data_IF_777296596087
#
_entry.id   IF_777296596087
#
_cell.length_a   1.000
_cell.length_b   1.000
_cell.length_c   1.000
_cell.angle_alpha   90.00
_cell.angle_beta   90.00
_cell.angle_gamma   90.00
#
_symmetry.space_group_name_H-M   'P 1'
#
loop_
_entity.id
_entity.type
_entity.pdbx_description
1 polymer ?
#
# COMPACT_ATOMS: atom_id res chain seq x y z
N UNK A 1 44.59 28.83 -39.98
CA UNK A 1 43.64 29.91 -39.50
C UNK A 1 43.04 28.52 -38.94
N UNK A 2 43.15 28.81 -37.20
CA UNK A 2 42.78 28.35 -36.60
C UNK A 2 40.92 28.52 -36.09
N UNK A 3 40.01 27.62 -36.44
CA UNK A 3 38.75 27.84 -36.05
C UNK A 3 38.48 27.09 -34.31
N UNK A 4 38.18 28.66 -33.75
CA UNK A 4 38.33 28.23 -32.39
C UNK A 4 36.63 27.22 -32.14
N UNK A 5 36.24 26.36 -31.34
CA UNK A 5 35.10 25.94 -31.27
C UNK A 5 34.87 26.69 -30.19
N UNK A 6 33.50 27.33 -30.02
CA UNK A 6 33.28 27.39 -28.71
C UNK A 6 32.45 26.15 -27.73
N UNK A 7 33.50 26.01 -26.92
CA UNK A 7 32.66 24.67 -25.67
C UNK A 7 31.67 25.79 -25.34
N UNK A 8 30.85 24.81 -25.33
CA UNK A 8 29.75 25.49 -24.79
C UNK A 8 30.08 24.52 -22.83
N UNK A 9 30.52 25.52 -21.96
CA UNK A 9 30.46 25.49 -20.65
C UNK A 9 29.73 26.26 -19.75
N UNK A 10 28.47 25.45 -20.28
CA UNK A 10 26.70 25.44 -19.58
C UNK A 10 26.85 24.10 -18.53
N UNK A 11 26.54 24.45 -17.42
CA UNK A 11 26.19 23.45 -16.29
C UNK A 11 27.10 22.12 -16.28
N UNK A 12 27.70 22.66 -15.26
CA UNK A 12 29.00 21.36 -14.47
C UNK A 12 28.17 21.45 -13.00
N UNK A 13 26.54 20.59 -13.40
CA UNK A 13 26.03 19.66 -12.53
C UNK A 13 25.78 18.26 -12.90
N UNK A 14 26.44 17.40 -13.00
CA UNK A 14 26.36 16.47 -12.87
C UNK A 14 25.62 16.08 -11.77
N UNK A 15 24.24 16.29 -11.68
CA UNK A 15 23.11 15.65 -10.68
C UNK A 15 22.81 14.37 -11.08
N UNK A 16 23.49 13.73 -10.11
CA UNK A 16 23.21 12.17 -10.00
C UNK A 16 21.33 11.97 -10.34
N UNK A 17 21.70 11.42 -11.47
CA UNK A 17 20.07 10.74 -11.94
C UNK A 17 19.88 9.83 -11.07
N UNK A 18 18.93 9.82 -10.02
CA UNK A 18 18.79 8.90 -9.05
C UNK A 18 17.77 8.21 -9.74
N UNK A 19 18.07 6.38 -10.23
CA UNK A 19 16.86 5.98 -10.08
C UNK A 19 15.66 5.77 -9.46
N UNK A 20 15.13 6.26 -8.75
CA UNK A 20 14.40 6.33 -7.66
C UNK A 20 14.19 8.01 -7.46
N UNK A 21 13.36 8.47 -7.64
CA UNK A 21 12.85 10.00 -7.43
C UNK A 21 12.57 10.31 -5.70
N UNK A 22 13.00 10.86 -4.85
CA UNK A 22 12.61 11.15 -3.25
C UNK A 22 11.24 11.52 -3.38
N UNK A 23 10.41 11.55 -3.86
CA UNK A 23 8.68 11.79 -3.88
C UNK A 23 8.26 9.80 -3.58
N UNK A 24 9.17 9.29 -4.56
CA UNK A 24 8.20 7.94 -5.02
C UNK A 24 8.92 6.99 -4.00
N UNK A 25 9.84 7.16 -3.39
CA UNK A 25 10.46 6.22 -2.31
C UNK A 25 9.61 6.59 -1.33
N UNK A 26 9.48 8.19 -0.70
CA UNK A 26 8.88 8.46 0.49
C UNK A 26 7.36 8.17 0.43
N UNK A 27 6.82 8.25 -0.79
CA UNK A 27 5.32 7.81 -0.82
C UNK A 27 5.05 5.85 -0.73
N UNK A 28 6.36 5.21 -1.14
CA UNK A 28 6.49 4.41 -1.14
C UNK A 28 6.69 3.56 0.35
N UNK A 29 7.38 3.93 1.32
CA UNK A 29 7.31 3.99 2.98
C UNK A 29 6.22 4.41 3.46
N UNK A 30 5.67 5.54 2.99
CA UNK A 30 4.67 5.53 3.75
C UNK A 30 3.27 5.33 3.31
N UNK A 31 3.28 4.21 2.36
CA UNK A 31 1.99 3.30 2.21
C UNK A 31 2.40 2.17 2.63
N UNK A 32 4.01 1.49 2.64
CA UNK A 32 4.21 0.14 3.63
C UNK A 32 3.90 0.11 4.94
N UNK A 33 4.02 1.85 6.02
CA UNK A 33 3.66 1.79 6.87
C UNK A 33 2.36 1.64 7.62
N UNK A 34 1.79 2.69 6.06
CA UNK A 34 0.21 3.09 6.63
C UNK A 34 -0.83 1.63 6.47
N UNK A 35 -0.27 0.80 5.71
CA UNK A 35 -0.74 -0.84 4.95
C UNK A 35 -0.38 -1.74 6.08
N UNK A 36 0.73 -1.50 6.34
CA UNK A 36 1.22 -2.51 7.72
C UNK A 36 0.44 -2.46 8.98
N UNK A 37 0.41 -0.51 9.52
CA UNK A 37 -0.41 -0.55 10.25
C UNK A 37 -2.19 -0.68 10.75
N UNK A 38 -2.47 -0.35 9.29
CA UNK A 38 -3.87 -0.86 9.03
C UNK A 38 -4.88 -2.24 9.44
N UNK A 39 -3.30 -2.94 8.58
CA UNK A 39 -3.81 -5.00 8.95
C UNK A 39 -2.93 -5.21 10.31
N UNK A 40 -2.03 -4.51 10.73
CA UNK A 40 -1.78 -4.47 12.15
C UNK A 40 -3.03 -4.36 13.19
N UNK A 41 -3.81 -3.25 12.82
CA UNK A 41 -4.91 -3.26 13.65
C UNK A 41 -6.05 -4.05 13.32
N UNK A 42 -6.37 -4.70 12.24
CA UNK A 42 -7.39 -5.67 12.14
C UNK A 42 -6.52 -6.83 12.71
N UNK A 43 -5.81 -7.48 12.60
CA UNK A 43 -5.13 -8.65 13.66
C UNK A 43 -5.50 -8.31 15.18
N UNK A 44 -5.13 -7.38 15.72
CA UNK A 44 -5.06 -6.97 16.98
C UNK A 44 -6.50 -7.31 17.47
N UNK A 45 -7.43 -6.38 16.73
CA UNK A 45 -8.98 -6.49 16.84
C UNK A 45 -9.57 -7.68 16.67
N UNK A 46 -8.98 -8.44 15.43
CA UNK A 46 -9.79 -9.95 15.70
C UNK A 46 -8.96 -11.03 16.48
N UNK A 47 -7.67 -10.95 17.02
CA UNK A 47 -7.47 -11.83 17.99
C UNK A 47 -7.62 -11.42 19.56
N UNK A 48 -6.93 -10.15 19.85
CA UNK A 48 -6.27 -10.26 20.68
C UNK A 48 -7.80 -9.26 21.65
N UNK A 49 -8.50 -8.15 20.90
CA UNK A 49 -9.70 -7.48 21.65
C UNK A 49 -10.98 -7.54 20.82
N UNK A 50 -11.30 -9.36 21.20
CA UNK A 50 -11.80 -10.22 20.64
C UNK A 50 -13.03 -9.98 21.87
N UNK A 51 -14.32 -9.77 21.77
CA UNK A 51 -15.38 -9.44 22.23
C UNK A 51 -15.30 -10.83 24.10
N UNK A 52 -15.18 -11.94 23.15
CA UNK A 52 -15.66 -12.81 24.61
C UNK A 52 -14.47 -12.67 25.65
N UNK A 53 -13.74 -12.65 24.79
CA UNK A 53 -12.13 -12.95 26.08
C UNK A 53 -11.64 -11.76 26.73
N UNK A 54 -12.52 -10.57 25.95
CA UNK A 54 -12.09 -9.04 26.86
C UNK A 54 -13.19 -9.33 27.87
N UNK A 55 -14.56 -8.99 27.57
CA UNK A 55 -15.70 -9.29 28.28
C UNK A 55 -15.14 -9.97 29.55
N UNK A 56 -15.29 -11.31 29.29
CA UNK A 56 -14.65 -12.45 30.27
C UNK A 56 -13.52 -11.74 31.06
N UNK A 57 -12.18 -11.12 30.74
CA UNK A 57 -11.14 -10.51 31.34
C UNK A 57 -12.02 -9.51 32.12
N UNK A 58 -12.40 -8.65 31.85
CA UNK A 58 -12.88 -7.28 32.32
C UNK A 58 -13.70 -7.72 33.72
N UNK A 59 -15.21 -8.89 33.59
CA UNK A 59 -15.55 -9.47 34.58
C UNK A 59 -14.40 -10.00 35.36
N UNK A 60 -13.26 -10.51 35.03
CA UNK A 60 -12.81 -11.33 36.02
C UNK A 60 -11.73 -10.64 37.16
N UNK A 61 -11.14 -9.24 36.00
CA UNK A 61 -10.89 -7.89 37.21
C UNK A 61 -11.16 -7.14 38.09
N UNK A 62 -12.94 -6.64 37.33
CA UNK A 62 -13.24 -6.14 38.05
C UNK A 62 -14.03 -7.03 39.42
N UNK A 63 -14.00 -8.17 39.55
CA UNK A 63 -14.42 -9.19 40.32
C UNK A 63 -13.25 -9.19 41.71
N UNK A 64 -12.32 -9.27 41.32
CA UNK A 64 -11.22 -9.26 42.09
C UNK A 64 -10.88 -7.90 42.43
N UNK A 65 -11.14 -6.48 41.97
CA UNK A 65 -11.05 -5.34 42.69
C UNK A 65 -12.51 -5.41 43.79
N UNK A 66 -13.00 -6.00 44.45
CA UNK A 66 -14.45 -6.36 44.67
C UNK A 66 -15.48 -5.74 44.29
N UNK A 67 -15.53 -5.24 42.91
CA UNK A 67 -16.86 -4.73 41.83
C UNK A 67 -17.17 -5.97 41.26
N UNK A 68 -18.82 -6.12 41.51
CA UNK A 68 -19.57 -6.80 40.50
C UNK A 68 -20.10 -6.49 39.37
N UNK A 69 -20.18 -6.51 38.16
CA UNK A 69 -20.39 -6.26 36.87
C UNK A 69 -21.43 -7.26 36.05
N UNK A 70 -22.51 -6.90 35.64
CA UNK A 70 -23.32 -8.03 34.45
C UNK A 70 -22.13 -8.36 32.65
N UNK A 71 -22.63 -9.22 32.83
CA UNK A 71 -21.98 -9.72 31.49
C UNK A 71 -22.72 -8.53 30.49
N UNK A 72 -23.24 -8.26 30.49
CA UNK A 72 -23.90 -6.88 29.27
C UNK A 72 -22.79 -5.86 30.07
N UNK A 73 -22.86 -5.73 31.22
CA UNK A 73 -21.71 -4.34 31.46
C UNK A 73 -20.03 -4.64 30.86
N UNK A 74 -19.63 -5.71 31.13
CA UNK A 74 -18.62 -6.31 30.40
C UNK A 74 -18.62 -6.05 28.97
N UNK A 75 -19.24 -6.64 28.02
CA UNK A 75 -19.57 -7.25 26.81
C UNK A 75 -19.78 -5.34 26.12
N UNK A 76 -20.45 -4.47 26.93
CA UNK A 76 -20.57 -2.85 26.79
C UNK A 76 -18.83 -1.93 26.37
N UNK A 77 -17.99 -2.69 27.71
CA UNK A 77 -16.47 -1.96 27.47
C UNK A 77 -15.87 -2.85 27.00
N UNK A 78 -16.04 -3.76 26.11
CA UNK A 78 -15.26 -5.03 25.26
C UNK A 78 -15.73 -4.46 24.13
N UNK A 79 -16.72 -4.13 23.78
CA UNK A 79 -17.32 -3.72 22.37
C UNK A 79 -16.70 -2.10 22.18
N UNK A 80 -16.61 -1.04 23.06
CA UNK A 80 -15.80 0.39 23.25
C UNK A 80 -14.81 -0.06 22.57
N UNK A 81 -13.66 -1.25 23.82
CA UNK A 81 -12.39 -1.34 23.01
C UNK A 81 -11.76 -1.18 21.51
N UNK A 82 -13.23 -2.44 21.15
CA UNK A 82 -12.67 -3.01 19.64
C UNK A 82 -12.90 -1.67 19.07
N UNK A 83 -14.07 -0.99 19.02
CA UNK A 83 -14.84 0.22 18.43
C UNK A 83 -13.39 1.16 18.70
N UNK A 84 -12.52 1.74 19.19
CA UNK A 84 -11.72 2.44 19.78
C UNK A 84 -10.40 1.86 18.42
N UNK A 85 -9.99 0.81 18.50
CA UNK A 85 -8.92 -0.07 17.56
C UNK A 85 -9.68 0.06 15.60
N UNK A 86 -11.34 -0.01 15.84
CA UNK A 86 -11.68 0.27 14.33
C UNK A 86 -11.21 1.93 13.92
N UNK A 87 -11.69 3.22 15.04
CA UNK A 87 -11.52 3.99 14.45
C UNK A 87 -9.75 4.60 14.12
N UNK A 88 -8.90 3.83 14.94
CA UNK A 88 -7.44 3.45 14.35
C UNK A 88 -7.54 3.42 12.95
N UNK A 89 -8.14 2.23 12.52
CA UNK A 89 -7.90 1.44 11.35
C UNK A 89 -8.45 2.32 10.33
N UNK A 90 -10.10 3.26 10.71
CA UNK A 90 -10.13 4.34 9.82
C UNK A 90 -9.45 5.54 9.49
N UNK A 91 -8.31 5.42 10.37
CA UNK A 91 -7.81 7.01 9.92
C UNK A 91 -6.62 6.73 9.34
N UNK A 92 -6.10 5.01 9.41
CA UNK A 92 -5.31 4.44 8.71
C UNK A 92 -5.52 4.94 7.00
N UNK A 93 -7.00 4.21 6.97
CA UNK A 93 -7.97 4.37 5.61
C UNK A 93 -7.97 6.14 4.96
N UNK A 94 -8.05 6.51 5.95
CA UNK A 94 -7.90 8.17 5.41
C UNK A 94 -6.38 8.71 4.58
N UNK A 95 -5.57 8.07 5.60
CA UNK A 95 -4.45 8.59 5.26
C UNK A 95 -3.95 7.65 3.49
N UNK A 96 -4.66 6.65 3.58
CA UNK A 96 -4.27 5.56 2.43
C UNK A 96 -5.17 6.06 1.41
N UNK A 97 -6.11 6.17 1.59
CA UNK A 97 -7.03 7.65 0.60
C UNK A 97 -5.92 8.69 0.14
N UNK A 98 -5.55 9.33 1.20
CA UNK A 98 -4.69 10.63 0.87
C UNK A 98 -3.18 10.35 0.01
N UNK A 99 -2.45 9.51 0.47
CA UNK A 99 -1.34 8.61 -0.38
C UNK A 99 -1.64 8.02 -1.62
N UNK A 100 -3.18 7.26 -2.20
CA UNK A 100 -3.27 7.43 -3.54
C UNK A 100 -3.75 8.49 -4.10
N UNK A 101 -4.98 9.48 -3.56
CA UNK A 101 -5.13 10.74 -4.22
C UNK A 101 -3.31 11.45 -4.87
N UNK A 102 -2.80 11.87 -3.87
CA UNK A 102 -1.30 12.17 -3.86
C UNK A 102 -0.58 11.56 -5.11
N UNK A 103 -0.66 10.36 -5.38
CA UNK A 103 -0.23 9.17 -6.10
C UNK A 103 -0.80 9.63 -7.44
N UNK A 104 -2.44 9.67 -7.80
CA UNK A 104 -2.81 9.97 -8.85
C UNK A 104 -2.41 11.20 -9.24
N UNK A 105 -2.46 12.18 -8.62
CA UNK A 105 -2.35 13.43 -8.92
C UNK A 105 -0.86 13.69 -9.60
N UNK A 106 0.20 13.32 -8.75
CA UNK A 106 1.65 13.33 -9.85
C UNK A 106 1.77 12.15 -10.99
N UNK A 107 0.44 11.57 -10.88
CA UNK A 107 0.83 11.33 -12.52
C UNK A 107 0.19 12.09 -13.38
N UNK A 108 -0.27 12.83 -13.02
CA UNK A 108 -1.03 14.44 -14.04
C UNK A 108 0.07 15.36 -14.66
N UNK A 109 1.40 15.22 -13.46
CA UNK A 109 1.94 16.39 -12.99
C UNK A 109 3.26 15.94 -13.92
N UNK A 110 3.80 14.42 -13.93
CA UNK A 110 4.87 13.98 -13.98
C UNK A 110 5.35 14.11 -15.22
N UNK A 111 7.11 14.37 -15.56
CA UNK A 111 7.26 14.05 -16.97
C UNK A 111 6.99 13.36 -17.84
N UNK A 112 6.90 12.85 -18.60
CA UNK A 112 6.32 12.32 -20.02
C UNK A 112 7.16 10.56 -19.65
N UNK A 113 8.35 10.53 -19.52
CA UNK A 113 8.79 9.27 -19.58
C UNK A 113 8.54 8.69 -18.05
N UNK A 114 8.37 9.21 -16.84
CA UNK A 114 8.00 8.83 -15.54
C UNK A 114 6.64 8.34 -15.63
N UNK A 115 5.51 8.66 -16.34
CA UNK A 115 4.29 8.08 -16.18
C UNK A 115 4.15 6.67 -16.16
N UNK A 116 3.44 5.88 -15.32
CA UNK A 116 3.04 4.78 -15.22
C UNK A 116 2.14 4.24 -16.73
N UNK A 117 1.34 5.12 -16.81
CA UNK A 117 0.46 5.00 -18.29
C UNK A 117 1.88 4.32 -19.54
N UNK A 118 2.41 5.23 -19.63
CA UNK A 118 3.63 5.18 -20.84
C UNK A 118 4.67 4.03 -20.86
N UNK A 119 5.20 3.55 -19.42
CA UNK A 119 6.05 2.46 -19.09
C UNK A 119 5.19 1.54 -19.18
N UNK A 120 3.61 1.15 -19.15
CA UNK A 120 2.70 -0.01 -19.18
C UNK A 120 2.43 -0.05 -20.75
N UNK A 121 2.50 0.91 -21.34
CA UNK A 121 1.86 0.80 -22.74
C UNK A 121 3.28 0.57 -23.85
N UNK A 122 4.71 1.08 -23.20
CA UNK A 122 6.05 0.75 -23.45
C UNK A 122 5.84 -0.53 -23.87
N UNK A 123 5.62 -1.33 -22.29
CA UNK A 123 5.98 -2.94 -22.02
C UNK A 123 4.86 -3.80 -22.17
N UNK A 124 3.76 -3.30 -22.72
CA UNK A 124 2.91 -4.07 -23.72
C UNK A 124 3.37 -4.21 -25.44
N UNK A 125 4.13 -3.13 -25.82
CA UNK A 125 4.47 -2.56 -27.34
C UNK A 125 5.75 -3.86 -27.21
N UNK A 126 6.51 -3.79 -26.44
CA UNK A 126 7.84 -4.78 -26.15
C UNK A 126 7.84 -6.03 -26.08
N UNK A 127 6.63 -6.23 -25.32
CA UNK A 127 6.07 -7.70 -25.52
C UNK A 127 5.53 -8.30 -26.55
N UNK A 128 4.84 -7.85 -27.74
CA UNK A 128 4.50 -7.72 -28.87
C UNK A 128 5.30 -7.58 -29.72
N UNK A 129 6.79 -7.22 -29.62
CA UNK A 129 7.60 -7.07 -30.97
C UNK A 129 8.72 -7.89 -31.16
N UNK A 130 9.00 -8.12 -29.98
CA UNK A 130 10.26 -8.61 -29.25
C UNK A 130 10.21 -10.39 -29.45
N UNK A 131 10.44 -10.56 -30.60
CA UNK A 131 10.81 -12.53 -30.53
C UNK A 131 11.72 -13.09 -29.74
N UNK A 132 12.83 -12.38 -29.51
CA UNK A 132 14.20 -12.56 -29.08
C UNK A 132 14.47 -12.73 -27.20
N UNK A 133 13.59 -12.39 -26.71
CA UNK A 133 13.61 -12.92 -25.49
C UNK A 133 11.90 -12.81 -24.26
N UNK A 134 11.76 -14.15 -24.61
CA UNK A 134 9.88 -14.10 -24.72
C UNK A 134 10.11 -14.28 -23.18
N UNK A 135 11.21 -15.24 -22.40
CA UNK A 135 11.26 -15.52 -20.84
C UNK A 135 11.26 -14.10 -19.87
N UNK A 136 12.31 -12.77 -20.90
CA UNK A 136 12.72 -11.55 -19.67
C UNK A 136 11.28 -10.88 -20.09
N UNK A 137 10.87 -10.57 -21.44
CA UNK A 137 9.10 -9.96 -22.10
C UNK A 137 8.02 -10.43 -20.70
N UNK A 138 8.14 -11.47 -20.37
CA UNK A 138 7.04 -12.02 -19.54
C UNK A 138 7.10 -11.58 -18.47
N UNK A 139 8.76 -11.85 -17.67
CA UNK A 139 9.21 -11.71 -16.51
C UNK A 139 8.51 -10.19 -16.10
N UNK A 140 9.22 -9.28 -17.03
CA UNK A 140 8.74 -7.98 -17.03
C UNK A 140 7.43 -7.40 -16.52
N UNK A 141 6.58 -7.99 -17.57
CA UNK A 141 4.95 -8.01 -18.13
C UNK A 141 4.41 -8.08 -17.08
N UNK A 142 4.95 -9.57 -16.67
CA UNK A 142 3.75 -10.38 -14.92
C UNK A 142 4.34 -9.06 -13.71
N UNK A 143 5.28 -8.77 -13.85
CA UNK A 143 5.88 -7.98 -12.38
C UNK A 143 5.18 -6.43 -12.55
N UNK A 144 4.88 -6.04 -14.16
CA UNK A 144 3.87 -5.19 -14.27
C UNK A 144 2.45 -5.24 -13.92
N UNK A 145 2.32 -6.18 -14.61
CA UNK A 145 0.60 -6.71 -14.17
C UNK A 145 0.08 -7.16 -13.09
N UNK A 146 1.53 -7.60 -12.08
CA UNK A 146 1.05 -7.42 -10.90
C UNK A 146 0.67 -6.22 -9.45
N UNK A 147 1.51 -5.39 -10.08
CA UNK A 147 1.83 -3.94 -9.57
C UNK A 147 0.07 -3.03 -9.92
N UNK A 148 -0.29 -3.30 -11.50
CA UNK A 148 -1.46 -2.97 -11.87
C UNK A 148 -2.55 -3.61 -10.69
N UNK A 149 -2.68 -4.52 -10.92
CA UNK A 149 -3.78 -5.49 -9.75
C UNK A 149 -3.65 -5.22 -8.29
N UNK A 150 -2.26 -4.72 -8.38
CA UNK A 150 -2.25 -3.98 -6.64
C UNK A 150 -3.07 -2.48 -6.44
N UNK A 151 -2.54 -1.83 -7.60
CA UNK A 151 -3.43 -0.88 -7.50
C UNK A 151 -4.71 -0.15 -7.67
N UNK A 152 -5.46 -1.50 -8.62
CA UNK A 152 -7.00 -1.86 -8.43
C UNK A 152 -7.45 -2.30 -7.27
N UNK A 153 -6.85 -3.70 -6.60
CA UNK A 153 -7.19 -3.72 -5.08
C UNK A 153 -6.80 -2.33 -3.97
N UNK A 154 -6.14 -1.70 -3.91
CA UNK A 154 -5.89 -0.68 -3.14
C UNK A 154 -7.15 0.34 -3.60
N UNK A 155 -7.92 0.95 -4.72
CA UNK A 155 -8.64 1.56 -5.12
C UNK A 155 -9.77 0.92 -4.52
N UNK A 156 -10.24 -0.40 -4.53
CA UNK A 156 -11.26 -0.95 -4.32
C UNK A 156 -11.45 -1.05 -2.71
N UNK A 157 -10.04 -0.90 -1.88
CA UNK A 157 -9.93 -0.76 -0.38
C UNK A 157 -10.35 0.47 0.48
N UNK A 158 -9.87 1.36 -0.93
CA UNK A 158 -10.20 2.76 -0.78
C UNK A 158 -11.57 3.13 -0.63
N UNK A 159 -12.54 2.68 -1.65
CA UNK A 159 -13.96 2.93 -1.96
C UNK A 159 -14.57 2.17 -0.53
N UNK A 160 -14.26 0.94 -0.64
CA UNK A 160 -15.02 0.50 0.21
C UNK A 160 -14.95 0.58 2.03
N UNK A 161 -13.77 0.71 1.82
CA UNK A 161 -13.38 2.17 3.41
C UNK A 161 -13.83 2.66 3.66
N UNK A 162 -14.08 3.86 2.34
CA UNK A 162 -14.85 5.19 3.12
C UNK A 162 -16.14 4.74 3.03
N UNK A 163 -16.94 3.76 1.88
CA UNK A 163 -18.20 3.51 2.24
C UNK A 163 -18.38 3.16 3.73
N UNK A 164 -17.85 2.28 4.05
CA UNK A 164 -18.28 1.89 5.72
C UNK A 164 -17.91 3.04 7.02
N UNK A 165 -16.74 3.89 6.88
CA UNK A 165 -16.37 4.49 7.55
C UNK A 165 -17.34 5.96 7.48
N UNK A 166 -18.32 6.14 6.33
CA UNK A 166 -19.12 6.89 6.13
C UNK A 166 -20.98 6.31 6.57
N UNK A 167 -20.59 5.37 6.63
CA UNK A 167 -22.41 3.89 6.89
C UNK A 167 -23.40 5.35 7.33
N UNK A 168 -23.60 6.08 8.42
CA UNK A 168 -24.68 6.71 8.98
C UNK A 168 -25.20 7.95 7.61
N UNK A 169 -23.99 8.77 6.53
CA UNK A 169 -24.13 9.32 5.68
C UNK A 169 -24.92 8.71 4.24
N UNK A 170 -24.47 7.37 4.39
CA UNK A 170 -24.88 6.31 2.95
C UNK A 170 -25.66 5.82 3.92
N UNK A 171 -26.50 6.05 4.57
CA UNK A 171 -27.55 5.56 5.07
C UNK A 171 -29.01 4.36 3.99
N UNK A 172 -29.12 5.00 2.96
CA UNK A 172 -29.77 5.05 1.78
C UNK A 172 -29.20 3.53 0.77
N UNK A 173 -28.02 3.48 1.00
CA UNK A 173 -27.27 2.18 0.68
C UNK A 173 -27.32 0.99 1.38
N UNK A 174 -27.99 1.42 2.57
CA UNK A 174 -28.10 0.10 3.45
C UNK A 174 -27.68 -1.78 3.45
N UNK A 175 -29.05 -1.23 2.03
CA UNK A 175 -29.06 -2.98 1.33
C UNK A 175 -27.59 -3.58 0.96
N UNK A 176 -26.68 -2.41 0.68
CA UNK A 176 -25.02 -2.70 0.15
C UNK A 176 -23.93 -3.35 1.03
N UNK A 177 -24.24 -2.72 2.51
CA UNK A 177 -23.17 -2.67 3.14
C UNK A 177 -22.84 -3.96 3.67
N UNK A 178 -23.55 -5.32 4.01
CA UNK A 178 -22.94 -6.46 4.13
C UNK A 178 -22.12 -6.77 2.97
N UNK A 179 -22.36 -6.50 1.98
CA UNK A 179 -21.70 -6.86 0.63
C UNK A 179 -20.29 -6.28 0.68
N UNK A 180 -20.52 -4.92 0.76
CA UNK A 180 -18.88 -4.46 1.31
C UNK A 180 -18.01 -4.41 1.33
N UNK A 181 -18.92 -4.85 3.32
CA UNK A 181 -17.70 -4.78 4.35
C UNK A 181 -17.17 -6.59 3.71
N UNK A 182 -18.02 -7.53 2.96
CA UNK A 182 -17.15 -8.99 2.31
C UNK A 182 -16.55 -8.47 1.53
N UNK A 183 -16.52 -7.74 0.24
CA UNK A 183 -15.79 -7.19 -0.57
C UNK A 183 -14.02 -6.24 0.36
N UNK A 184 -14.65 -5.73 0.77
CA UNK A 184 -13.19 -5.29 1.76
C UNK A 184 -12.45 -6.01 2.49
N UNK A 185 -13.50 -6.95 3.45
CA UNK A 185 -12.45 -7.73 4.34
C UNK A 185 -11.85 -9.26 3.44
N UNK A 186 -12.66 -9.59 1.87
CA UNK A 186 -12.05 -10.64 1.57
C UNK A 186 -10.92 -9.93 0.19
N UNK A 187 -10.69 -8.44 -0.28
CA UNK A 187 -9.75 -7.87 -0.60
C UNK A 187 -8.06 -8.04 0.34
N UNK A 188 -8.73 -7.40 1.41
CA UNK A 188 -7.62 -7.88 2.37
C UNK A 188 -6.61 -8.65 2.27
N UNK A 189 -7.44 -10.15 2.21
CA UNK A 189 -6.42 -11.58 1.95
C UNK A 189 -5.91 -11.03 1.37
N UNK A 190 -6.53 -10.44 -0.28
CA UNK A 190 -5.45 -10.62 -1.84
C UNK A 190 -4.52 -9.48 -1.25
N UNK A 191 -4.03 -8.65 -0.50
CA UNK A 191 -3.62 -7.74 0.05
C UNK A 191 -2.54 -8.10 0.71
N UNK A 192 -2.66 -9.24 1.59
CA UNK A 192 -1.48 -10.21 2.22
C UNK A 192 -0.99 -10.81 1.61
N UNK A 193 -1.51 -11.62 0.22
CA UNK A 193 -1.09 -12.29 -0.32
C UNK A 193 0.19 -11.66 -1.43
N UNK A 194 -0.28 -10.87 -1.81
CA UNK A 194 0.46 -9.96 -2.60
C UNK A 194 1.67 -9.15 -1.83
N UNK A 195 1.43 -8.73 -0.41
CA UNK A 195 2.70 -8.50 0.47
C UNK A 195 3.39 -9.48 0.54
N UNK A 196 3.45 -11.29 0.78
CA UNK A 196 4.01 -12.31 0.75
C UNK A 196 4.86 -12.25 -0.82
N UNK A 197 4.22 -12.47 -1.81
CA UNK A 197 4.51 -12.54 -3.10
C UNK A 197 5.84 -11.54 -3.19
N UNK A 198 5.52 -10.02 -2.91
CA UNK A 198 6.42 -9.32 -3.35
C UNK A 198 7.68 -8.98 -2.51
N UNK A 199 7.30 -9.71 -1.05
CA UNK A 199 8.65 -9.88 -0.27
C UNK A 199 9.11 -10.67 -0.57
N UNK A 200 8.73 -12.13 -0.93
CA UNK A 200 9.53 -13.06 -1.99
C UNK A 200 9.90 -12.63 -3.10
N UNK A 201 10.03 -12.02 -3.65
CA UNK A 201 9.96 -11.68 -4.67
C UNK A 201 11.28 -10.79 -4.86
N UNK A 202 11.20 -9.63 -3.68
CA UNK A 202 12.19 -8.75 -3.74
C UNK A 202 13.93 -9.44 -2.67
N UNK A 203 13.37 -10.65 -2.09
CA UNK A 203 14.36 -11.15 -1.43
C UNK A 203 14.97 -12.14 -2.12
N UNK A 204 14.40 -12.84 -3.49
CA UNK A 204 15.11 -13.97 -4.33
C UNK A 204 15.65 -12.76 -5.32
N UNK A 205 15.83 -11.81 -6.06
CA UNK A 205 16.35 -11.24 -6.80
C UNK A 205 17.08 -10.40 -5.91
N UNK A 206 17.39 -9.66 -4.55
CA UNK A 206 18.48 -9.08 -3.52
C UNK A 206 19.79 -10.41 -3.64
N UNK A 207 19.03 -11.82 -3.46
CA UNK A 207 20.05 -12.97 -3.70
C UNK A 207 20.62 -13.41 -5.30
N UNK A 208 20.16 -12.88 -6.07
CA UNK A 208 20.60 -13.31 -7.62
C UNK A 208 20.89 -12.42 -8.45
N UNK A 209 20.46 -11.78 -8.64
CA UNK A 209 20.37 -10.71 -9.85
C UNK A 209 20.67 -9.64 -10.13
N UNK A 210 19.97 -8.97 -8.60
CA UNK A 210 19.99 -7.30 -8.49
C UNK A 210 19.96 -6.86 -7.22
N UNK A 211 21.39 -7.45 -6.44
CA UNK A 211 21.68 -6.62 -5.41
C UNK A 211 21.46 -5.51 -5.17
N UNK A 212 20.91 -5.08 -3.70
CA UNK A 212 20.77 -3.33 -3.87
C UNK A 212 19.49 -2.99 -3.85
N UNK A 213 18.37 -3.95 -4.06
CA UNK A 213 17.42 -3.21 -4.70
C UNK A 213 16.97 -2.69 -3.24
N UNK A 214 16.72 -2.86 -2.17
CA UNK A 214 16.27 -2.18 -0.80
C UNK A 214 16.91 -0.91 -0.83
N UNK A 215 18.57 -1.19 -0.83
CA UNK A 215 19.02 0.17 -0.76
C UNK A 215 18.67 1.15 -1.69
N UNK A 216 18.54 0.75 -3.21
CA UNK A 216 17.56 1.69 -3.91
C UNK A 216 16.71 2.28 -3.47
N UNK A 217 15.35 1.79 -3.05
CA UNK A 217 14.19 1.99 -2.87
C UNK A 217 14.78 3.34 -1.38
N UNK A 218 15.67 3.27 -0.64
CA UNK A 218 15.78 3.69 0.53
C UNK A 218 16.54 4.94 0.02
N UNK A 219 17.90 5.24 -0.99
CA UNK A 219 18.76 6.24 -1.34
C UNK A 219 18.76 6.51 -2.35
N UNK A 220 17.91 6.03 -3.15
CA UNK A 220 17.54 6.46 -4.89
C UNK A 220 18.19 5.72 -6.06
N UNK A 221 19.34 4.95 -5.31
CA UNK A 221 20.08 4.24 -6.37
C UNK A 221 21.09 5.33 -7.33
N UNK A 222 22.19 4.67 -7.79
CA UNK A 222 23.06 5.62 -8.94
C UNK A 222 22.73 4.90 -10.32
N UNK A 223 22.27 5.76 -10.93
CA UNK A 223 22.44 5.07 -12.45
C UNK A 223 23.54 5.17 -12.95
N UNK A 224 24.28 3.99 -12.82
CA UNK A 224 25.35 4.16 -13.50
C UNK A 224 25.51 3.52 -15.05
N UNK A 225 25.44 4.18 -15.76
CA UNK A 225 25.74 3.56 -17.10
C UNK A 225 27.44 3.61 -17.42
#
# INVERSE_FOLDING_TARGET
MATIEPVRQDVGYQGHIKKYSASLRIWHWANTIVISGSLLTVLINSTIINERPVSALVKTELKNAGATVSDEQAGSVAHALGDSVWKIHIYFGYVLVGLLLFRLALEFFQLADQKFIRKMKSAYRQFQTMKKNREVAKHEFTVKAIYAVFYILLMVMAVTGLFLAFEDLLAPFKSIRHSVKYVHGFCMYLILAFIVVHLAGVFLAERKDSQGIVSDMINGGSDHE
#
